data_IF_892784694961
#
_entry.id   IF_892784694961
#
_cell.length_a   1.000
_cell.length_b   1.000
_cell.length_c   1.000
_cell.angle_alpha   90.00
_cell.angle_beta   90.00
_cell.angle_gamma   90.00
#
_symmetry.space_group_name_H-M   'P 1'
#
loop_
_entity.id
_entity.type
_entity.pdbx_description
1 polymer ?
#
# COMPACT_ATOMS: atom_id res chain seq x y z
N UNK A 1 15.06 -10.12 16.48
CA UNK A 1 14.27 -9.14 16.66
C UNK A 1 14.28 -7.82 16.09
N UNK A 2 14.53 -7.20 15.38
CA UNK A 2 14.39 -5.70 15.06
C UNK A 2 13.60 -6.07 13.54
N UNK A 3 14.00 -7.26 13.09
CA UNK A 3 13.57 -8.25 11.91
C UNK A 3 11.62 -8.00 11.58
N UNK A 4 11.29 -8.17 12.98
CA UNK A 4 10.10 -8.84 12.54
C UNK A 4 8.71 -7.41 12.74
N UNK A 5 9.58 -6.50 13.14
CA UNK A 5 9.22 -4.78 13.52
C UNK A 5 8.48 -5.02 12.25
N UNK A 6 8.57 -4.85 11.03
CA UNK A 6 7.71 -4.79 10.01
C UNK A 6 6.53 -5.54 9.82
N UNK A 7 6.41 -6.90 10.23
CA UNK A 7 5.41 -7.96 10.55
C UNK A 7 4.33 -7.26 11.32
N UNK A 8 4.90 -6.26 12.06
CA UNK A 8 3.71 -5.86 13.07
C UNK A 8 3.37 -4.51 13.10
N UNK A 9 4.05 -4.14 11.99
CA UNK A 9 3.72 -2.61 11.62
C UNK A 9 1.99 -2.57 11.34
N UNK A 10 1.22 -1.69 12.16
CA UNK A 10 -0.33 -1.22 12.18
C UNK A 10 -0.42 -1.34 10.56
N UNK A 11 -2.08 -1.51 10.26
CA UNK A 11 -1.92 -1.28 8.88
C UNK A 11 -2.62 -0.08 8.67
N UNK A 12 -2.67 0.87 9.75
CA UNK A 12 -3.41 2.16 9.88
C UNK A 12 -2.33 3.19 10.51
N UNK A 13 -2.00 4.22 10.57
CA UNK A 13 -1.39 4.94 11.57
C UNK A 13 -2.48 5.91 11.91
N UNK A 14 -2.73 5.72 13.38
CA UNK A 14 -3.55 6.61 14.25
C UNK A 14 -3.82 7.78 13.79
N UNK A 15 -2.62 8.19 13.93
CA UNK A 15 -1.93 9.79 14.00
C UNK A 15 -2.71 10.53 12.71
N UNK A 16 -2.41 9.68 11.67
CA UNK A 16 -3.11 10.36 10.22
C UNK A 16 -4.98 10.17 10.15
N UNK A 17 -5.11 8.69 10.82
CA UNK A 17 -6.66 8.79 10.70
C UNK A 17 -7.32 9.78 11.68
N UNK A 18 -6.64 9.99 12.82
CA UNK A 18 -7.42 11.20 13.30
C UNK A 18 -7.46 12.32 12.70
N UNK A 19 -6.24 13.04 12.39
CA UNK A 19 -6.57 14.22 11.53
C UNK A 19 -6.99 14.03 10.14
N UNK A 20 -7.63 12.60 9.35
CA UNK A 20 -8.45 12.69 8.47
C UNK A 20 -9.48 12.64 9.59
N UNK A 21 -10.16 12.04 10.21
CA UNK A 21 -11.38 12.25 10.68
C UNK A 21 -11.59 13.08 11.30
N UNK A 22 -10.82 14.37 11.60
CA UNK A 22 -11.05 15.47 12.04
C UNK A 22 -11.50 16.61 11.03
N UNK A 23 -10.88 16.67 9.63
CA UNK A 23 -10.86 17.36 8.40
C UNK A 23 -11.95 16.47 7.60
N UNK A 24 -12.16 15.64 7.61
CA UNK A 24 -12.98 15.15 6.19
C UNK A 24 -14.56 14.46 6.76
N UNK A 25 -14.39 14.37 8.16
CA UNK A 25 -15.70 13.81 9.14
C UNK A 25 -16.62 13.40 8.03
N UNK A 26 -17.53 13.85 7.66
CA UNK A 26 -18.52 12.74 6.87
C UNK A 26 -18.35 12.38 5.69
N UNK A 27 -17.13 12.95 5.31
CA UNK A 27 -17.07 12.26 3.71
C UNK A 27 -15.66 11.40 4.23
N UNK A 28 -14.91 11.24 4.98
CA UNK A 28 -13.99 10.43 5.50
C UNK A 28 -14.78 8.66 4.79
N UNK A 29 -15.75 8.18 5.08
CA UNK A 29 -16.15 6.85 4.46
C UNK A 29 -15.69 7.06 2.50
N UNK A 30 -16.12 8.23 2.71
CA UNK A 30 -16.05 7.98 0.98
C UNK A 30 -14.90 8.00 0.14
N UNK A 31 -13.79 9.13 0.68
CA UNK A 31 -12.42 9.27 0.87
C UNK A 31 -11.43 8.09 0.75
N UNK A 32 -12.04 6.89 1.98
CA UNK A 32 -11.40 5.75 2.30
C UNK A 32 -11.43 5.12 1.38
N UNK A 33 -12.54 4.79 0.80
CA UNK A 33 -13.67 3.57 0.00
C UNK A 33 -12.86 3.61 -1.30
N UNK A 34 -12.34 5.22 -1.64
CA UNK A 34 -10.69 5.02 -3.32
C UNK A 34 -9.63 4.32 -3.09
N UNK A 35 -9.57 3.45 -1.78
CA UNK A 35 -8.66 2.98 -1.57
C UNK A 35 -7.99 1.88 -2.04
N UNK A 36 -9.27 0.52 -2.24
CA UNK A 36 -9.11 -0.08 -2.62
C UNK A 36 -8.91 -0.77 -4.30
N UNK A 37 -9.76 0.44 -4.85
CA UNK A 37 -9.41 0.22 -6.23
C UNK A 37 -8.71 0.98 -6.72
N UNK A 38 -8.22 2.17 -6.26
CA UNK A 38 -6.69 2.19 -6.23
C UNK A 38 -5.56 1.45 -5.88
N UNK A 39 -5.30 0.78 -5.05
CA UNK A 39 -4.76 -0.20 -4.70
C UNK A 39 -4.73 -1.31 -5.38
N UNK A 40 -5.58 -1.81 -5.39
CA UNK A 40 -5.78 -2.55 -6.69
C UNK A 40 -5.01 -2.51 -8.11
N UNK A 41 -5.66 -1.59 -8.53
CA UNK A 41 -5.12 -0.64 -9.74
C UNK A 41 -3.72 -0.84 -9.87
N UNK A 42 -3.00 -0.50 -8.67
CA UNK A 42 -1.34 -0.24 -8.57
C UNK A 42 -0.97 -1.75 -9.03
N UNK A 43 -1.12 -2.08 -7.63
CA UNK A 43 -1.01 -3.83 -7.56
C UNK A 43 -0.45 -4.71 -9.05
N UNK A 44 -1.88 -4.35 -9.88
CA UNK A 44 -2.05 -5.27 -11.42
C UNK A 44 -0.86 -4.51 -12.25
N UNK A 45 -0.78 -2.93 -12.05
CA UNK A 45 0.53 -2.43 -12.90
C UNK A 45 1.41 -3.09 -12.42
N UNK A 46 1.80 -3.22 -11.16
CA UNK A 46 2.73 -4.44 -10.51
C UNK A 46 3.37 -5.33 -10.91
N UNK A 47 2.36 -6.03 -11.21
CA UNK A 47 1.93 -7.54 -11.90
C UNK A 47 2.53 -7.43 -13.36
N UNK A 48 1.69 -6.30 -14.34
CA UNK A 48 1.82 -6.49 -15.50
C UNK A 48 3.38 -5.97 -15.80
N UNK A 49 4.21 -5.52 -15.01
CA UNK A 49 5.66 -4.67 -15.29
C UNK A 49 6.67 -5.80 -15.40
N UNK A 50 6.22 -6.48 -14.01
CA UNK A 50 7.07 -8.14 -13.83
C UNK A 50 6.93 -8.94 -15.32
N UNK A 51 5.75 -8.83 -15.42
CA UNK A 51 6.02 -10.17 -16.71
C UNK A 51 6.39 -9.29 -17.43
N UNK A 52 6.25 -8.11 -18.01
CA UNK A 52 7.38 -7.59 -19.16
C UNK A 52 8.80 -7.36 -18.83
N UNK A 53 8.92 -7.44 -17.53
CA UNK A 53 10.18 -7.65 -16.86
C UNK A 53 10.87 -6.01 -17.29
N UNK A 54 9.99 -5.24 -17.03
CA UNK A 54 9.99 -3.48 -16.54
C UNK A 54 10.46 -3.09 -15.60
N UNK A 55 11.57 -3.21 -14.94
CA UNK A 55 11.93 -2.62 -13.33
C UNK A 55 11.51 -1.27 -13.38
N UNK A 56 11.94 -0.51 -14.01
CA UNK A 56 11.29 0.85 -14.34
C UNK A 56 9.95 1.03 -14.00
N UNK A 57 8.82 0.74 -14.57
CA UNK A 57 7.29 0.38 -14.72
C UNK A 57 7.02 0.16 -13.54
N UNK A 58 7.61 -1.21 -12.83
CA UNK A 58 7.41 -1.62 -11.14
C UNK A 58 7.47 -0.61 -10.18
N UNK A 59 8.96 -0.23 -10.18
CA UNK A 59 9.41 0.63 -9.32
C UNK A 59 8.08 2.14 -9.40
N UNK A 60 8.03 2.24 -10.48
CA UNK A 60 7.47 3.61 -10.60
C UNK A 60 5.67 3.42 -9.75
N UNK A 61 5.39 2.38 -10.04
CA UNK A 61 3.94 1.95 -10.34
C UNK A 61 3.75 1.71 -8.18
N UNK A 62 4.97 1.37 -7.79
CA UNK A 62 5.21 1.23 -6.51
C UNK A 62 4.79 2.24 -5.85
N UNK A 63 5.79 3.11 -6.35
CA UNK A 63 6.16 4.67 -6.18
C UNK A 63 4.93 5.54 -5.81
N UNK A 64 4.19 4.91 -6.64
CA UNK A 64 2.55 6.01 -6.93
C UNK A 64 1.64 5.52 -5.43
N UNK A 65 2.08 3.90 -5.49
CA UNK A 65 1.35 3.57 -4.49
C UNK A 65 1.51 3.67 -2.80
N UNK A 66 2.70 3.64 -2.74
CA UNK A 66 3.69 4.17 -1.64
C UNK A 66 2.93 5.94 -1.35
N UNK A 67 3.00 6.65 -1.76
CA UNK A 67 2.60 8.37 -2.06
C UNK A 67 0.88 7.54 -1.37
N UNK A 68 -0.01 7.24 -2.31
CA UNK A 68 -1.32 7.01 -2.05
C UNK A 68 -1.51 6.64 -0.76
N UNK A 69 -0.84 5.58 -0.09
CA UNK A 69 -1.03 4.78 0.86
C UNK A 69 -0.33 5.44 2.24
N UNK A 70 0.13 6.84 2.05
CA UNK A 70 1.04 7.37 2.96
C UNK A 70 -0.25 8.26 3.28
N UNK A 71 -0.75 9.56 2.11
CA UNK A 71 -1.82 10.18 2.36
C UNK A 71 -3.08 9.70 3.26
N UNK A 72 -3.31 8.16 3.08
CA UNK A 72 -4.62 8.03 4.02
C UNK A 72 -3.57 7.14 5.32
N UNK A 73 -2.64 7.16 5.51
CA UNK A 73 -1.93 6.55 6.73
C UNK A 73 -2.44 4.59 6.93
N UNK A 74 -2.81 4.60 5.40
CA UNK A 74 -2.09 3.42 5.37
C UNK A 74 -0.41 2.44 5.29
N UNK A 75 -0.13 2.89 6.31
CA UNK A 75 1.22 2.63 6.73
C UNK A 75 1.98 1.19 6.50
N UNK A 76 0.81 0.44 6.27
CA UNK A 76 1.62 -1.78 5.72
C UNK A 76 1.88 -1.54 4.55
N UNK A 77 0.61 -0.78 3.56
CA UNK A 77 1.23 -0.93 1.95
C UNK A 77 2.12 -0.28 1.86
N UNK A 78 2.39 1.23 2.63
CA UNK A 78 3.39 2.15 2.45
C UNK A 78 4.52 1.59 2.68
N UNK A 79 4.79 0.57 3.61
CA UNK A 79 6.55 0.15 4.27
C UNK A 79 6.46 -0.69 3.30
N UNK A 80 5.69 -1.77 2.79
CA UNK A 80 5.90 -2.77 1.16
C UNK A 80 6.04 -2.02 -0.06
N UNK A 81 5.23 -1.05 -0.65
CA UNK A 81 5.73 -0.58 -1.76
C UNK A 81 6.83 -0.02 -1.56
N UNK A 82 7.06 0.82 -0.57
CA UNK A 82 7.95 1.94 -0.35
C UNK A 82 9.71 0.96 -0.73
N UNK A 83 9.91 -0.22 -0.11
CA UNK A 83 10.42 -0.97 -0.32
C UNK A 83 11.04 -1.35 -1.88
N UNK A 84 9.44 -1.66 -2.27
CA UNK A 84 9.88 -1.92 -4.02
C UNK A 84 10.57 -0.74 -4.50
N UNK A 85 9.83 0.43 -4.53
CA UNK A 85 10.54 1.34 -4.95
C UNK A 85 11.86 1.79 -4.55
N UNK A 86 12.12 1.89 -3.40
CA UNK A 86 13.44 1.70 -3.66
C UNK A 86 14.72 1.18 -3.60
N UNK A 87 14.45 -0.40 -2.96
CA UNK A 87 15.30 -0.93 -2.48
C UNK A 87 15.40 -2.23 -4.04
N UNK A 88 14.44 -2.43 -4.68
CA UNK A 88 14.32 -3.35 -5.72
C UNK A 88 15.35 -3.20 -6.84
N UNK A 89 16.35 -4.12 -6.87
CA UNK A 89 17.45 -3.81 -7.73
C UNK A 89 17.35 -4.69 -9.41
N UNK A 90 16.00 -5.32 -9.30
CA UNK A 90 15.56 -6.17 -10.04
C UNK A 90 14.25 -6.96 -10.02
N UNK A 91 13.08 -7.11 -11.26
CA UNK A 91 12.35 -7.56 -11.13
C UNK A 91 12.02 -8.67 -10.29
N UNK A 92 12.69 -9.56 -10.34
CA UNK A 92 12.77 -10.85 -9.36
C UNK A 92 12.81 -10.73 -7.64
N UNK A 93 13.48 -9.56 -7.51
CA UNK A 93 12.90 -8.82 -6.44
C UNK A 93 11.77 -8.17 -6.19
N UNK A 94 10.87 -7.64 -6.88
CA UNK A 94 9.78 -6.74 -7.21
C UNK A 94 8.62 -7.98 -6.61
N UNK A 95 9.20 -9.41 -7.47
CA UNK A 95 7.93 -10.32 -7.50
C UNK A 95 7.97 -10.85 -6.16
N UNK A 96 9.24 -10.89 -5.32
CA UNK A 96 9.15 -11.58 -4.06
C UNK A 96 8.27 -10.68 -3.38
N UNK A 97 7.99 -9.52 -3.45
CA UNK A 97 7.33 -8.69 -2.54
C UNK A 97 5.67 -8.64 -3.48
N UNK A 98 5.67 -9.23 -3.99
CA UNK A 98 4.24 -9.35 -4.74
C UNK A 98 2.79 -10.14 -3.65
N UNK A 99 3.18 -11.15 -3.15
CA UNK A 99 2.97 -11.62 -1.99
C UNK A 99 2.29 -10.73 -0.71
N UNK A 100 3.31 -10.40 -0.23
CA UNK A 100 3.10 -9.63 0.94
C UNK A 100 2.53 -8.45 0.78
N UNK A 101 2.48 -7.93 -0.51
CA UNK A 101 2.19 -6.44 -0.86
C UNK A 101 0.43 -6.82 -0.96
N UNK A 102 0.34 -7.54 -1.54
CA UNK A 102 -1.30 -8.12 -1.80
C UNK A 102 -1.86 -8.43 -0.88
N UNK A 103 -1.47 -8.95 0.24
CA UNK A 103 -1.65 -9.56 1.83
C UNK A 103 -2.13 -8.19 2.36
N UNK A 104 -1.05 -7.05 2.25
CA UNK A 104 -1.01 -5.81 3.01
C UNK A 104 -2.22 -4.55 2.48
N UNK A 105 -2.61 -5.14 1.09
CA UNK A 105 -3.73 -4.25 0.64
C UNK A 105 -5.11 -4.90 1.00
N UNK A 106 -5.03 -6.30 0.90
CA UNK A 106 -5.97 -7.09 1.64
C UNK A 106 -6.65 -6.95 3.10
N UNK A 107 -5.95 -6.86 3.80
CA UNK A 107 -5.79 -6.30 5.11
C UNK A 107 -6.51 -4.82 5.19
N UNK A 108 -5.91 -4.23 4.61
CA UNK A 108 -6.05 -2.73 4.61
C UNK A 108 -7.57 -2.30 4.26
N UNK A 109 -8.05 -3.33 2.97
CA UNK A 109 -9.08 -3.21 2.53
C UNK A 109 -10.33 -3.98 3.54
N UNK A 110 -9.90 -4.68 3.76
CA UNK A 110 -10.98 -5.34 4.89
C UNK A 110 -11.46 -4.53 6.15
N UNK A 111 -10.05 -3.25 6.40
CA UNK A 111 -10.52 -2.95 7.50
C UNK A 111 -11.42 -1.74 7.11
N UNK A 112 -11.39 -0.95 5.76
CA UNK A 112 -12.29 -0.69 5.35
C UNK A 112 -13.32 -0.50 5.44
N UNK A 113 -13.82 -2.02 4.91
CA UNK A 113 -15.12 -2.40 4.54
C UNK A 113 -16.18 -2.39 5.89
N UNK A 114 -15.56 -2.91 7.03
CA UNK A 114 -15.97 -3.62 8.31
C UNK A 114 -17.00 -2.26 8.95
N UNK A 115 -18.45 -2.70 9.15
CA UNK A 115 -19.08 -1.79 9.61
C UNK A 115 -18.53 -1.16 11.26
N UNK A 116 -18.52 -0.17 11.55
CA UNK A 116 -18.47 0.27 12.49
C UNK A 116 -19.23 0.65 13.90
#
# INVERSE_FOLDING_TARGET
MVIEQKEFEPIFDDTTLSMLRDVLQDDLRAVMASIPPEAGRALNLIKAAIAAEDLYAARAAAHSLTGMALNFGAVRIATIAGSIARYSPDVGTVARHVGPLECAIRETCARIELPV
#
